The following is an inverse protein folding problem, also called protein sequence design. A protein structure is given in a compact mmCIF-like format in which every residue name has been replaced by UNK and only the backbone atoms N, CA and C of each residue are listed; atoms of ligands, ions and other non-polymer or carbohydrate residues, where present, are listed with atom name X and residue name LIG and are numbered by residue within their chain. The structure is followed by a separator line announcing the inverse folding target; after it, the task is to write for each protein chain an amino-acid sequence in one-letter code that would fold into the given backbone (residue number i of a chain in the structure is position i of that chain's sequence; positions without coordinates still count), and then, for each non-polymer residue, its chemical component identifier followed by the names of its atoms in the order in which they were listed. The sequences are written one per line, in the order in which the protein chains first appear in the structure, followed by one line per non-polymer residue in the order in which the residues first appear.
data_IF_780881951331
#
_entry.id   IF_780881951331
#
_cell.length_a   1.000
_cell.length_b   1.000
_cell.length_c   1.000
_cell.angle_alpha   90.00
_cell.angle_beta   90.00
_cell.angle_gamma   90.00
#
_symmetry.space_group_name_H-M   'P 1'
#
loop_
_entity.id
_entity.type
_entity.pdbx_description
1 polymer ?
#
# COMPACT_ATOMS: atom_id res chain seq x y z
N UNK A 1 8.28 23.08 -1.65
CA UNK A 1 7.45 22.17 -2.35
C UNK A 1 6.53 21.31 -1.31
N UNK A 2 5.50 20.98 -1.86
CA UNK A 2 4.75 20.20 -0.86
C UNK A 2 4.70 18.63 -1.46
N UNK A 3 5.43 18.13 0.07
CA UNK A 3 5.45 16.33 -0.27
C UNK A 3 4.39 15.54 -0.69
N UNK A 4 4.60 14.64 -1.26
CA UNK A 4 3.26 13.82 -2.33
C UNK A 4 3.10 12.46 -1.60
N UNK A 5 2.05 11.80 -0.53
CA UNK A 5 2.05 10.93 0.19
C UNK A 5 1.11 9.68 -0.82
N UNK A 6 1.23 8.94 -1.25
CA UNK A 6 0.11 7.77 -2.15
C UNK A 6 -0.09 6.39 -1.00
N UNK A 7 -1.01 6.26 -0.88
CA UNK A 7 -1.70 5.09 0.01
C UNK A 7 -2.04 4.59 -1.13
N UNK A 8 -1.80 2.87 -1.06
CA UNK A 8 -2.30 2.30 -1.90
C UNK A 8 -2.39 0.74 -0.69
N UNK A 9 -3.99 0.30 -0.98
CA UNK A 9 -4.42 -0.49 0.23
C UNK A 9 -5.80 -1.12 0.45
N UNK A 10 -6.54 -1.25 1.03
CA UNK A 10 -8.03 -1.53 1.43
C UNK A 10 -8.50 -3.08 1.10
N UNK A 11 -9.75 -3.41 1.07
CA UNK A 11 -10.29 -4.35 0.18
C UNK A 11 -11.39 -3.79 -1.06
N UNK A 12 -11.72 -4.76 -1.91
CA UNK A 12 -12.70 -4.67 -3.03
C UNK A 12 -13.86 -3.90 -2.61
N UNK A 13 -13.53 -4.16 -1.25
CA UNK A 13 -14.96 -3.74 -0.33
C UNK A 13 -15.04 -2.18 -0.34
N UNK A 14 -16.29 -1.42 -0.42
CA UNK A 14 -16.66 -0.26 -0.19
C UNK A 14 -16.29 -0.24 1.31
N UNK A 15 -15.78 1.19 1.58
CA UNK A 15 -15.78 1.27 3.34
C UNK A 15 -15.28 0.31 4.07
N UNK A 16 -14.10 -0.32 3.59
CA UNK A 16 -13.85 -1.52 4.30
C UNK A 16 -12.54 -0.65 5.37
N UNK A 17 -12.91 -1.52 7.26
CA UNK A 17 -12.01 -1.38 7.74
C UNK A 17 -10.60 -0.88 7.49
N UNK A 18 -9.58 -1.45 6.44
CA UNK A 18 -8.55 -1.25 6.23
C UNK A 18 -8.19 0.01 4.91
N UNK A 19 -9.62 0.35 4.72
CA UNK A 19 -9.83 1.82 3.76
C UNK A 19 -9.88 2.50 4.49
N UNK A 20 -10.69 2.95 5.93
CA UNK A 20 -10.56 3.80 6.74
C UNK A 20 -9.04 3.64 7.28
N UNK A 21 -8.46 2.72 7.87
CA UNK A 21 -7.13 2.98 7.84
C UNK A 21 -6.07 4.04 7.24
N UNK A 22 -6.16 3.35 5.90
CA UNK A 22 -5.33 4.14 4.96
C UNK A 22 -5.77 5.79 4.95
N UNK A 23 -7.39 6.28 5.11
CA UNK A 23 -8.16 7.03 4.96
C UNK A 23 -7.33 8.23 6.13
N UNK A 24 -7.26 7.48 7.43
CA UNK A 24 -6.55 8.31 8.37
C UNK A 24 -5.17 8.04 8.66
N UNK A 25 -4.76 7.41 8.16
CA UNK A 25 -3.14 7.63 8.15
C UNK A 25 -2.73 9.22 6.97
N UNK A 26 -3.82 9.07 5.90
CA UNK A 26 -3.36 9.54 4.79
C UNK A 26 -3.87 11.06 5.10
N UNK A 27 -5.00 11.10 6.25
CA UNK A 27 -5.60 12.32 7.19
C UNK A 27 -4.07 12.97 8.06
N UNK A 28 -3.43 12.08 8.51
CA UNK A 28 -2.16 12.60 9.64
C UNK A 28 -1.07 13.25 8.08
N UNK A 29 -1.16 12.45 7.04
CA UNK A 29 -0.33 13.31 6.27
C UNK A 29 -0.55 14.46 5.97
N UNK A 30 -2.04 14.81 5.27
CA UNK A 30 -2.29 16.21 5.24
C UNK A 30 -2.11 17.08 5.98
N UNK A 31 -2.35 16.59 7.67
CA UNK A 31 -2.47 17.59 8.49
C UNK A 31 -1.03 18.17 8.73
N UNK A 32 -0.10 17.22 8.20
CA UNK A 32 1.70 17.64 8.46
C UNK A 32 1.71 18.25 7.05
N UNK A 33 0.78 18.47 6.52
CA UNK A 33 1.32 19.74 4.93
C UNK A 33 1.18 18.84 3.73
N UNK A 34 1.37 17.35 3.17
CA UNK A 34 1.49 16.70 2.91
C UNK A 34 0.49 16.41 1.63
N UNK A 35 0.31 16.59 0.30
CA UNK A 35 -0.33 16.27 -0.83
C UNK A 35 -1.22 14.92 -0.64
N UNK A 36 -2.00 14.14 -0.65
CA UNK A 36 -1.82 12.66 -0.34
C UNK A 36 -2.99 12.13 -1.36
N UNK A 37 -2.76 10.93 -2.07
CA UNK A 37 -3.70 10.14 -3.10
C UNK A 37 -3.84 8.88 -3.00
N UNK A 38 -5.22 8.29 -2.68
CA UNK A 38 -5.42 7.28 -2.17
C UNK A 38 -6.12 6.17 -3.41
N UNK A 39 -5.18 5.04 -3.32
CA UNK A 39 -5.52 4.34 -4.33
C UNK A 39 -5.82 2.58 -4.11
N UNK A 40 -7.21 2.80 -3.98
CA UNK A 40 -8.05 1.81 -3.39
C UNK A 40 -9.33 1.09 -3.49
N UNK A 41 -9.86 0.20 -3.38
CA UNK A 41 -11.18 -0.97 -3.93
C UNK A 41 -10.98 -1.19 -5.25
N UNK A 42 -11.75 -0.45 -6.03
CA UNK A 42 -11.68 -1.14 -7.56
C UNK A 42 -10.42 -0.86 -8.38
N UNK A 43 -9.92 0.70 -7.61
CA UNK A 43 -8.70 0.75 -8.61
C UNK A 43 -7.49 0.21 -8.69
N UNK A 44 -7.75 -0.54 -7.27
CA UNK A 44 -6.55 -2.09 -7.59
C UNK A 44 -7.03 -3.50 -7.69
N UNK A 45 -8.49 -3.48 -8.54
CA UNK A 45 -8.70 -4.24 -9.42
C UNK A 45 -7.89 -4.47 -10.67
N UNK A 46 -6.56 -4.84 -11.05
CA UNK A 46 -6.04 -5.18 -12.01
C UNK A 46 -5.89 -6.46 -12.74
N UNK A 47 -5.85 -6.84 -13.58
CA UNK A 47 -5.33 -8.42 -14.10
C UNK A 47 -4.24 -8.89 -13.27
N UNK A 48 -3.83 -10.00 -13.38
CA UNK A 48 -2.66 -10.60 -12.35
C UNK A 48 -1.48 -10.00 -13.37
N UNK A 49 0.00 -9.52 -13.01
CA UNK A 49 0.77 -8.88 -13.33
C UNK A 49 1.49 -9.98 -14.24
N UNK A 50 1.70 -9.56 -15.58
CA UNK A 50 1.94 -10.35 -16.47
C UNK A 50 3.87 -9.72 -16.84
N UNK A 51 4.66 -10.42 -16.68
CA UNK A 51 5.99 -9.71 -17.26
C UNK A 51 6.29 -9.81 -18.92
N UNK A 52 5.93 -10.81 -19.18
CA UNK A 52 5.55 -11.00 -20.87
C UNK A 52 4.96 -10.26 -21.32
N UNK A 53 3.53 -9.59 -20.97
CA UNK A 53 2.94 -8.58 -21.71
C UNK A 53 3.48 -7.11 -21.32
N UNK A 54 3.88 -6.62 -22.32
CA UNK A 54 4.39 -5.23 -22.54
C UNK A 54 3.19 -3.98 -22.35
N UNK A 55 2.43 -4.33 -22.17
CA UNK A 55 1.09 -3.42 -22.53
C UNK A 55 0.19 -3.35 -21.41
N UNK A 56 0.33 -2.45 -20.32
CA UNK A 56 -0.29 -2.06 -19.21
C UNK A 56 -1.87 -1.51 -19.25
N UNK A 57 -3.01 -1.93 -18.54
CA UNK A 57 -4.36 -1.17 -18.58
C UNK A 57 -3.99 0.12 -17.95
N UNK A 58 -4.92 0.74 -17.90
CA UNK A 58 -4.85 2.45 -17.73
C UNK A 58 -4.60 2.46 -15.80
N UNK A 59 -5.73 1.57 -15.71
CA UNK A 59 -5.24 1.15 -14.26
C UNK A 59 -4.20 1.35 -13.17
N UNK A 60 -3.27 0.52 -14.35
CA UNK A 60 -2.11 -0.35 -13.75
C UNK A 60 -0.89 0.75 -13.87
N UNK A 61 -1.00 1.66 -14.97
CA UNK A 61 -0.10 2.72 -15.34
C UNK A 61 -0.14 4.02 -14.51
N UNK A 62 -1.51 3.98 -14.18
CA UNK A 62 -1.98 5.37 -13.48
C UNK A 62 -1.29 4.79 -11.81
N UNK A 63 -1.32 3.64 -10.92
CA UNK A 63 -0.81 2.96 -10.17
C UNK A 63 1.10 3.49 -10.00
N UNK A 64 1.27 3.14 -11.05
CA UNK A 64 2.97 2.83 -11.33
C UNK A 64 3.55 4.79 -11.50
N UNK A 65 2.85 5.59 -12.36
CA UNK A 65 2.98 6.65 -12.20
C UNK A 65 2.75 7.44 -10.61
N UNK A 66 1.51 7.19 -9.84
CA UNK A 66 1.69 7.73 -8.58
C UNK A 66 2.84 7.63 -7.41
N UNK A 67 3.07 6.06 -8.05
CA UNK A 67 3.97 5.63 -7.34
C UNK A 67 5.20 6.10 -7.85
N UNK A 68 5.50 6.27 -8.63
CA UNK A 68 6.90 7.20 -9.48
C UNK A 68 7.06 8.78 -8.95
N UNK A 69 5.74 9.23 -8.71
CA UNK A 69 6.07 10.60 -8.18
C UNK A 69 5.81 10.87 -6.55
N UNK A 70 5.80 9.61 -6.25
CA UNK A 70 5.55 9.78 -4.63
C UNK A 70 7.02 9.85 -3.85
N UNK A 71 6.64 10.64 -3.13
CA UNK A 71 7.95 11.04 -1.54
C UNK A 71 8.30 10.64 -1.05
N UNK A 72 6.57 9.34 -0.45
CA UNK A 72 6.71 8.78 0.94
C UNK A 72 5.19 7.69 -0.12
N UNK A 73 5.07 6.37 0.85
CA UNK A 73 3.95 5.49 0.47
C UNK A 73 3.28 4.78 2.06
N UNK A 74 2.07 4.64 1.68
CA UNK A 74 1.54 3.93 2.50
C UNK A 74 1.05 2.73 2.43
N UNK A 75 1.42 1.90 2.81
CA UNK A 75 0.69 0.32 2.56
C UNK A 75 -0.46 -0.12 3.50
N UNK A 76 -1.18 -0.38 3.11
CA UNK A 76 -2.57 -0.92 4.20
C UNK A 76 -3.03 -2.28 3.47
N UNK A 77 -2.70 -3.37 4.19
CA UNK A 77 -3.49 -4.59 3.90
C UNK A 77 -4.26 -5.48 4.89
N UNK A 78 -5.24 -6.09 4.22
CA UNK A 78 -6.11 -6.57 5.13
C UNK A 78 -4.88 -8.05 5.18
N UNK A 79 -5.10 -8.80 6.60
CA UNK A 79 -4.61 -10.30 6.64
C UNK A 79 -5.20 -11.09 6.47
N UNK A 80 -5.00 -12.00 4.88
CA UNK A 80 -5.58 -13.34 4.59
C UNK A 80 -4.59 -14.39 4.68
N UNK A 81 -5.12 -15.56 5.61
CA UNK A 81 -4.17 -16.73 5.44
C UNK A 81 -2.94 -16.44 5.76
N UNK A 82 -2.32 -15.49 6.39
CA UNK A 82 -0.92 -15.58 7.14
C UNK A 82 -0.37 -14.40 6.31
N UNK A 83 -0.46 -13.22 5.19
CA UNK A 83 0.15 -12.90 4.62
C UNK A 83 -1.03 -11.91 4.34
N UNK A 84 -0.53 -10.80 3.00
CA UNK A 84 -1.18 -9.68 2.37
C UNK A 84 -2.20 -10.06 1.77
N UNK A 85 -3.72 -9.38 1.14
CA UNK A 85 -4.05 -9.63 0.69
C UNK A 85 -3.19 -10.18 -1.19
N UNK A 86 -4.06 -10.67 -2.13
CA UNK A 86 -3.65 -11.15 -3.50
C UNK A 86 -4.27 -9.52 -4.07
N UNK A 87 -4.91 -8.79 -3.91
CA UNK A 87 -5.25 -7.77 -4.65
C UNK A 87 -4.06 -6.35 -4.37
N UNK A 88 -3.31 -6.25 -2.82
CA UNK A 88 -2.34 -5.78 -2.29
C UNK A 88 -0.93 -6.01 -3.19
N UNK A 89 -1.04 -7.61 -3.00
CA UNK A 89 -0.09 -8.06 -3.70
C UNK A 89 0.49 -8.02 -5.19
N UNK A 90 -0.78 -7.89 -5.93
CA UNK A 90 -0.73 -7.57 -7.04
C UNK A 90 -0.54 -6.38 -7.89
N UNK A 91 -0.90 -5.47 -6.99
CA UNK A 91 -0.82 -3.86 -7.28
C UNK A 91 0.67 -3.58 -7.38
N UNK A 92 1.23 -4.37 -5.91
CA UNK A 92 2.62 -4.02 -5.62
C UNK A 92 3.77 -4.84 -6.69
N UNK A 93 3.05 -5.90 -7.55
CA UNK A 93 3.81 -6.74 -8.59
C UNK A 93 3.71 -5.67 -9.98
N UNK A 94 3.56 -4.67 -10.21
CA UNK A 94 3.32 -3.47 -10.91
C UNK A 94 4.35 -2.37 -10.91
N UNK A 95 4.82 -2.26 -9.35
CA UNK A 95 5.87 -1.53 -9.21
C UNK A 95 7.26 -2.39 -9.94
N UNK A 96 7.26 -3.29 -10.30
CA UNK A 96 8.66 -3.74 -11.50
C UNK A 96 8.59 -3.03 -12.66
N UNK A 97 7.24 -2.35 -13.38
CA UNK A 97 7.60 -1.76 -13.79
C UNK A 97 8.38 -0.16 -13.77
N UNK A 98 8.92 0.12 -11.98
CA UNK A 98 9.70 1.26 -12.27
C UNK A 98 11.44 1.01 -12.09
N UNK A 99 11.57 -0.28 -12.61
CA UNK A 99 12.83 -1.21 -12.17
C UNK A 99 14.04 -0.43 -13.34
N UNK A 100 13.96 0.23 -13.85
CA UNK A 100 14.85 0.77 -14.34
C UNK A 100 14.88 2.46 -14.80
N UNK A 101 13.59 3.13 -13.68
CA UNK A 101 13.70 4.28 -13.53
C UNK A 101 14.72 4.95 -13.08
N UNK A 102 15.13 6.39 -12.49
CA UNK A 102 16.65 7.02 -11.79
C UNK A 102 16.06 6.85 -10.49
N UNK A 103 14.84 6.25 -9.80
CA UNK A 103 14.40 5.95 -8.40
C UNK A 103 13.50 4.37 -8.18
N UNK A 104 14.67 3.34 -8.67
CA UNK A 104 13.88 1.96 -9.15
C UNK A 104 13.00 1.95 -7.89
N UNK A 105 11.64 1.05 -8.11
CA UNK A 105 10.87 0.94 -7.24
C UNK A 105 10.69 1.68 -5.86
N UNK A 106 10.93 1.55 -5.16
CA UNK A 106 10.77 2.06 -4.07
C UNK A 106 11.92 3.35 -3.55
N UNK A 107 13.18 2.91 -3.90
CA UNK A 107 14.00 3.92 -3.76
C UNK A 107 13.81 5.18 -2.96
N UNK A 108 14.38 5.23 -1.93
CA UNK A 108 14.75 6.68 -1.69
C UNK A 108 12.88 7.14 -1.29
N UNK A 109 12.18 6.50 -0.69
CA UNK A 109 10.59 6.46 -0.35
C UNK A 109 10.75 5.81 1.18
N UNK A 110 10.14 6.85 2.12
CA UNK A 110 9.59 6.23 3.41
C UNK A 110 8.70 5.20 3.28
N UNK A 111 8.10 4.27 3.50
CA UNK A 111 7.13 3.09 4.05
C UNK A 111 6.15 3.02 4.46
N UNK A 112 5.32 3.59 5.17
CA UNK A 112 4.58 3.31 6.39
C UNK A 112 3.76 2.01 6.12
N UNK A 113 3.75 1.07 6.95
CA UNK A 113 3.13 -0.29 7.27
C UNK A 113 1.87 -0.11 8.11
N UNK A 114 0.74 -0.73 7.44
CA UNK A 114 -0.55 -0.98 8.14
C UNK A 114 -1.12 -2.51 7.96
N UNK A 115 -1.09 -3.34 9.11
CA UNK A 115 -1.99 -4.63 8.67
C UNK A 115 -2.93 -4.68 9.28
N UNK A 116 -4.26 -5.47 9.09
CA UNK A 116 -5.75 -5.27 9.63
C UNK A 116 -6.09 -6.62 9.61
N UNK A 117 -6.63 -7.50 10.60
CA UNK A 117 -6.99 -8.57 10.74
C UNK A 117 -7.72 -9.11 11.85
N UNK A 118 -8.44 -9.68 11.62
CA UNK A 118 -9.31 -10.43 12.66
C UNK A 118 -8.38 -11.80 13.99
N UNK A 119 -7.58 -11.12 14.66
CA UNK A 119 -6.75 -11.67 15.70
C UNK A 119 -5.21 -10.94 15.55
N UNK A 120 -4.23 -11.06 16.18
CA UNK A 120 -3.22 -10.57 16.57
C UNK A 120 -2.12 -11.24 15.77
N UNK A 121 -2.04 -12.71 15.68
CA UNK A 121 -1.28 -13.14 15.11
C UNK A 121 -1.15 -12.66 13.25
N UNK A 122 -2.58 -12.89 12.84
CA UNK A 122 -2.56 -12.50 11.74
C UNK A 122 -2.16 -11.39 11.46
N UNK A 123 -2.47 -10.04 12.32
CA UNK A 123 -2.09 -8.84 12.05
C UNK A 123 -0.98 -8.68 12.04
N UNK A 124 0.20 -9.35 12.59
CA UNK A 124 1.32 -9.13 13.12
C UNK A 124 2.04 -10.22 11.91
N UNK A 125 1.88 -10.89 11.56
CA UNK A 125 2.90 -11.50 10.27
C UNK A 125 2.24 -10.87 8.94
N UNK A 126 0.95 -10.41 8.62
CA UNK A 126 0.53 -9.73 7.61
C UNK A 126 1.94 -7.88 7.60
N UNK A 127 1.57 -7.68 8.86
CA UNK A 127 2.45 -6.75 8.84
C UNK A 127 4.25 -6.62 8.72
N UNK A 128 4.75 -7.63 8.89
CA UNK A 128 6.01 -8.56 8.59
C UNK A 128 6.23 -8.58 7.50
N UNK A 129 4.81 -9.35 6.62
CA UNK A 129 5.26 -9.71 5.27
C UNK A 129 5.33 -8.02 4.38
N UNK A 130 4.82 -6.99 4.35
CA UNK A 130 4.74 -5.92 4.22
C UNK A 130 5.89 -5.07 4.09
N UNK A 131 6.16 -5.52 5.07
CA UNK A 131 7.78 -4.94 5.55
C UNK A 131 8.66 -5.46 4.77
N UNK A 132 8.89 -6.95 4.91
CA UNK A 132 9.40 -7.35 3.72
C UNK A 132 9.84 -7.35 1.94
N UNK A 133 7.97 -6.80 1.73
CA UNK A 133 8.29 -6.66 0.24
C UNK A 133 9.37 -5.11 0.05
N UNK A 134 8.50 -4.06 1.18
CA UNK A 134 8.86 -2.94 1.47
C UNK A 134 10.80 -3.15 0.71
N UNK A 135 11.37 -3.97 1.54
CA UNK A 135 12.82 -4.02 1.76
C UNK A 135 12.80 -5.34 0.17
N UNK A 136 12.22 -5.41 -0.13
CA UNK A 136 12.65 -5.97 -1.20
C UNK A 136 12.83 -5.20 -2.43
N UNK A 137 11.66 -4.22 -2.61
CA UNK A 137 11.18 -3.28 -3.35
C UNK A 137 12.43 -1.83 -3.03
N UNK A 138 13.47 -2.22 -2.55
CA UNK A 138 14.54 -1.00 -1.94
C UNK A 138 13.84 0.12 -1.17
N UNK A 139 12.47 -0.19 -0.62
CA UNK A 139 12.06 0.79 -0.02
C UNK A 139 11.91 0.64 1.14
N UNK A 140 12.33 2.18 2.40
CA UNK A 140 12.58 1.97 3.92
C UNK A 140 11.23 2.15 4.65
N UNK A 141 10.97 1.02 5.32
CA UNK A 141 9.76 0.83 5.85
C UNK A 141 10.10 2.06 7.46
N UNK A 142 8.80 2.21 7.91
CA UNK A 142 8.85 3.52 8.86
C UNK A 142 9.66 2.34 10.38
N UNK A 143 10.28 3.10 10.93
CA UNK A 143 10.32 2.45 12.48
C UNK A 143 9.35 1.52 13.13
N UNK A 144 8.19 2.27 13.13
CA UNK A 144 6.74 1.93 13.23
C UNK A 144 6.09 1.50 12.20
N UNK A 145 5.35 -0.05 12.42
CA UNK A 145 4.51 -0.51 11.69
C UNK A 145 2.93 -0.40 12.59
N UNK A 146 2.27 -0.31 12.57
CA UNK A 146 0.61 -0.62 12.86
C UNK A 146 0.17 -2.36 12.27
N UNK A 147 0.00 -2.94 13.50
CA UNK A 147 -0.70 -4.28 13.53
C UNK A 147 -2.31 -3.99 14.62
N UNK A 148 -3.36 -4.07 13.21
CA UNK A 148 -4.34 -3.93 13.97
C UNK A 148 -5.57 -5.21 14.14
N UNK A 149 -5.99 -5.32 15.29
CA UNK A 149 -6.83 -6.54 15.65
C UNK A 149 -8.29 -5.72 15.15
N UNK A 150 -9.01 -6.15 14.29
CA UNK A 150 -9.87 -5.80 13.74
C UNK A 150 -11.46 -6.31 14.64
N UNK A 151 -11.12 -7.28 15.65
CA UNK A 151 -11.86 -7.40 16.05
C UNK A 151 -12.10 -6.57 17.83
N UNK A 152 -11.12 -5.74 18.14
CA UNK A 152 -10.90 -4.94 19.03
C UNK A 152 -10.57 -3.49 18.85
N UNK A 153 -10.45 -2.82 17.46
CA UNK A 153 -10.60 -1.69 17.00
C UNK A 153 -11.28 -1.76 15.58
N UNK A 154 -12.34 -0.58 15.40
CA UNK A 154 -13.01 -0.32 14.83
C UNK A 154 -12.62 0.87 13.99
N UNK A 155 -12.18 1.32 13.03
CA UNK A 155 -12.37 2.73 12.64
C UNK A 155 -13.83 2.94 11.97
N UNK A 156 -13.75 4.46 12.65
CA UNK A 156 -15.24 4.83 12.10
C UNK A 156 -15.08 5.73 11.39
N UNK A 157 -16.43 5.83 10.36
CA UNK A 157 -16.37 6.26 8.99
C UNK A 157 -16.22 7.80 8.85
#
# INVERSE_FOLDING_TARGET
MSLTVVGIGGSIRHDSQTERALRLVLGGARDAGARTVALTGSQLVLPFYDPTVPERPEAARHLVEMVREADGVVLVSPGYHGTVSGLVKNALDYVEDLRTDERPYLDGRAVGCVAAAQGWQAAVTTLTALRQIVHALRGWPTPLGAAVNSQQVVFEP
#
